data_IF_870440316429
#
_entry.id   IF_870440316429
#
_cell.length_a   1.000
_cell.length_b   1.000
_cell.length_c   1.000
_cell.angle_alpha   90.00
_cell.angle_beta   90.00
_cell.angle_gamma   90.00
#
_symmetry.space_group_name_H-M   'P 1'
#
loop_
_entity.id
_entity.type
_entity.pdbx_description
1 polymer ?
#
# COMPACT_ATOMS: atom_id res chain seq x y z
N UNK A 1 9.82 61.91 -3.02
CA UNK A 1 11.17 61.12 -2.08
C UNK A 1 10.24 61.05 -0.51
N UNK A 2 9.88 60.45 -0.47
CA UNK A 2 9.09 60.31 0.88
C UNK A 2 10.27 59.56 2.23
N UNK A 3 10.75 60.37 2.91
CA UNK A 3 11.45 59.64 4.15
C UNK A 3 11.23 58.46 5.00
N UNK A 4 12.51 57.36 5.11
CA UNK A 4 12.65 56.69 5.72
C UNK A 4 12.52 56.64 6.94
N UNK A 5 10.76 56.32 7.59
CA UNK A 5 10.54 56.59 8.65
C UNK A 5 11.48 55.27 9.52
N UNK A 6 12.26 55.16 10.66
CA UNK A 6 13.00 54.39 11.18
C UNK A 6 12.33 53.49 11.87
N UNK A 7 11.67 52.23 11.44
CA UNK A 7 11.40 51.26 12.02
C UNK A 7 11.73 51.01 13.26
N UNK A 8 10.91 50.99 14.35
CA UNK A 8 11.58 50.50 15.29
C UNK A 8 11.14 48.75 15.69
N UNK A 9 12.19 48.15 15.35
CA UNK A 9 12.15 46.66 15.49
C UNK A 9 13.24 46.00 16.78
N UNK A 10 12.60 45.58 17.92
CA UNK A 10 12.85 44.49 18.52
C UNK A 10 12.72 43.24 18.90
N UNK A 11 13.16 42.31 18.81
CA UNK A 11 13.07 40.44 18.33
C UNK A 11 12.39 40.86 17.44
N UNK A 12 11.61 39.91 17.33
CA UNK A 12 10.10 39.15 16.33
C UNK A 12 9.23 40.33 16.20
N UNK A 13 9.58 41.55 16.60
CA UNK A 13 8.28 42.21 16.54
C UNK A 13 8.63 43.91 16.30
N UNK A 14 7.68 44.05 15.31
CA UNK A 14 8.39 46.09 14.74
C UNK A 14 7.18 46.58 14.84
N UNK A 15 7.40 47.68 15.32
CA UNK A 15 6.37 49.01 15.22
C UNK A 15 5.89 49.52 14.31
N UNK A 16 5.17 49.56 13.50
CA UNK A 16 4.39 50.17 12.35
C UNK A 16 4.22 51.60 12.44
N UNK A 17 3.35 52.23 13.31
CA UNK A 17 2.87 53.60 13.70
C UNK A 17 2.66 53.34 14.58
N UNK A 18 2.51 55.12 14.97
CA UNK A 18 1.73 55.16 16.26
C UNK A 18 0.04 55.89 16.01
N UNK A 19 -0.82 55.69 16.68
CA UNK A 19 -2.43 55.63 16.67
C UNK A 19 -2.65 57.01 17.07
N UNK A 20 -3.13 57.94 15.95
CA UNK A 20 -3.29 59.11 16.63
C UNK A 20 -5.53 59.38 16.37
N UNK A 21 -5.63 60.45 16.72
CA UNK A 21 -7.03 60.98 16.65
C UNK A 21 -7.96 60.31 15.41
N UNK A 22 -6.94 60.63 14.43
CA UNK A 22 -7.74 60.72 13.13
C UNK A 22 -7.34 59.11 12.70
N UNK A 23 -7.22 58.18 13.37
CA UNK A 23 -7.03 57.09 13.22
C UNK A 23 -8.30 56.58 13.75
N UNK A 24 -8.56 57.10 15.01
CA UNK A 24 -10.36 56.38 15.29
C UNK A 24 -10.49 57.27 16.58
N UNK A 25 -11.63 57.14 17.10
CA UNK A 25 -12.27 58.33 18.22
C UNK A 25 -11.92 57.70 19.61
N UNK A 26 -10.95 58.58 20.45
CA UNK A 26 -10.25 58.22 21.64
C UNK A 26 -9.07 57.64 21.41
N UNK A 27 -7.81 57.12 20.56
CA UNK A 27 -6.91 56.51 21.18
C UNK A 27 -5.75 56.99 22.26
N UNK A 28 -5.72 55.22 23.22
CA UNK A 28 -4.38 55.94 23.91
C UNK A 28 -3.52 56.58 24.02
N UNK A 29 -2.87 57.43 25.27
CA UNK A 29 -1.78 57.87 25.06
C UNK A 29 -0.34 57.21 24.85
N UNK A 30 0.07 57.36 23.64
CA UNK A 30 1.25 56.33 23.09
C UNK A 30 1.05 54.97 22.62
N UNK A 31 -0.14 55.09 22.17
CA UNK A 31 -0.58 53.63 21.50
C UNK A 31 0.26 53.37 19.91
N UNK A 32 0.40 52.47 20.10
CA UNK A 32 1.17 51.82 18.64
C UNK A 32 0.53 50.56 17.66
N UNK A 33 0.47 50.81 16.68
CA UNK A 33 0.14 49.71 16.06
C UNK A 33 1.62 48.60 16.06
N UNK A 34 2.12 47.21 16.25
CA UNK A 34 3.02 46.70 15.88
C UNK A 34 2.66 45.12 15.04
N UNK A 35 3.49 44.88 14.84
CA UNK A 35 3.52 43.07 13.81
C UNK A 35 4.49 42.46 14.11
N UNK A 36 3.61 41.11 14.50
CA UNK A 36 4.54 39.81 14.67
C UNK A 36 5.53 39.44 13.76
N UNK A 37 6.40 38.62 13.44
CA UNK A 37 7.13 38.33 12.25
C UNK A 37 6.01 37.03 11.68
N UNK A 38 5.21 36.33 12.36
CA UNK A 38 4.56 35.27 12.32
C UNK A 38 3.22 36.02 11.58
N UNK A 39 3.15 37.55 11.66
CA UNK A 39 1.80 38.28 10.67
C UNK A 39 0.74 38.64 11.41
N UNK A 40 0.95 38.44 12.62
CA UNK A 40 -0.34 39.12 14.08
C UNK A 40 -0.20 40.53 13.91
N UNK A 41 -0.87 41.49 13.70
CA UNK A 41 -0.74 42.92 14.00
C UNK A 41 -1.51 42.81 15.87
N UNK A 42 -1.21 44.36 16.03
CA UNK A 42 -1.96 44.38 17.80
C UNK A 42 -1.42 45.34 18.19
N UNK A 43 -2.35 46.11 19.12
CA UNK A 43 -1.71 47.60 19.76
C UNK A 43 -1.63 47.77 21.19
N UNK A 44 -0.74 48.23 21.21
CA UNK A 44 0.35 48.42 22.96
C UNK A 44 1.08 49.90 22.68
N UNK A 45 1.61 49.93 23.85
CA UNK A 45 2.41 51.39 24.13
C UNK A 45 3.39 51.19 23.38
N UNK A 46 4.48 51.99 23.82
CA UNK A 46 5.79 52.23 23.44
C UNK A 46 6.79 52.09 23.96
N UNK A 47 6.23 52.56 25.27
CA UNK A 47 6.46 52.20 26.63
C UNK A 47 6.93 50.56 27.17
N UNK A 48 5.67 50.27 26.93
CA UNK A 48 5.50 49.06 27.55
C UNK A 48 6.47 47.97 26.73
N UNK A 49 6.64 48.38 25.64
CA UNK A 49 7.79 47.72 24.28
C UNK A 49 9.15 47.82 24.54
N UNK A 50 9.29 49.15 25.65
CA UNK A 50 10.79 49.32 25.40
C UNK A 50 11.27 48.62 26.99
N UNK A 51 10.60 49.21 28.05
CA UNK A 51 10.99 48.75 29.23
C UNK A 51 10.89 47.81 30.05
N UNK A 52 9.54 46.59 29.72
CA UNK A 52 9.25 45.61 30.22
C UNK A 52 9.88 44.18 29.39
N UNK A 53 10.27 44.32 28.59
CA UNK A 53 10.50 43.33 27.50
C UNK A 53 9.00 42.31 27.73
N UNK A 54 7.86 42.92 27.11
CA UNK A 54 6.63 42.23 26.48
C UNK A 54 7.15 41.90 25.14
N UNK A 55 7.94 41.21 25.04
CA UNK A 55 8.52 40.21 24.05
C UNK A 55 7.65 39.29 23.11
N UNK A 56 6.25 39.24 22.90
CA UNK A 56 5.84 38.11 22.72
C UNK A 56 4.45 38.40 22.59
N UNK A 57 4.10 38.44 21.22
CA UNK A 57 2.83 38.30 20.26
C UNK A 57 1.52 37.85 21.57
N UNK A 58 0.80 38.39 21.78
CA UNK A 58 -0.16 37.98 22.54
C UNK A 58 -1.16 36.56 22.08
N UNK A 59 -1.01 36.82 20.59
CA UNK A 59 -1.72 35.08 20.27
C UNK A 59 -0.74 34.43 20.39
N UNK A 60 0.39 34.34 19.75
CA UNK A 60 1.63 33.19 20.29
C UNK A 60 2.16 33.10 21.24
N UNK A 61 1.62 33.72 22.52
CA UNK A 61 2.21 33.53 24.11
C UNK A 61 1.98 32.50 24.79
N UNK A 62 0.68 32.26 24.26
CA UNK A 62 -0.09 31.18 25.14
C UNK A 62 -0.07 29.84 24.71
N UNK A 63 0.62 29.69 23.79
CA UNK A 63 0.34 28.12 22.75
C UNK A 63 2.09 27.22 22.50
N UNK A 64 3.14 28.17 22.67
CA UNK A 64 4.08 28.13 22.06
C UNK A 64 5.39 27.36 23.06
N UNK A 65 5.91 26.15 23.25
CA UNK A 65 6.25 25.06 23.63
C UNK A 65 5.63 24.57 24.89
N UNK A 66 4.29 24.81 24.85
CA UNK A 66 3.27 23.69 25.27
C UNK A 66 3.52 22.36 24.77
N UNK A 67 3.19 21.25 26.08
CA UNK A 67 3.61 20.05 25.49
C UNK A 67 2.53 19.19 25.78
N UNK A 68 2.27 18.32 24.61
CA UNK A 68 0.77 17.62 24.04
C UNK A 68 1.08 16.31 24.09
N UNK A 69 1.03 15.20 24.81
CA UNK A 69 1.70 13.87 24.87
C UNK A 69 3.16 14.22 24.45
N UNK A 70 3.63 13.65 23.18
CA UNK A 70 5.31 13.66 22.61
C UNK A 70 5.22 14.81 22.35
N UNK A 71 4.65 15.83 21.85
CA UNK A 71 4.21 16.93 20.67
C UNK A 71 4.80 17.84 21.60
N UNK A 72 5.78 19.23 21.09
CA UNK A 72 5.81 20.31 21.84
C UNK A 72 5.39 21.24 21.01
N UNK A 73 4.36 22.17 21.10
CA UNK A 73 4.19 23.27 20.11
C UNK A 73 5.34 24.31 19.55
N UNK A 74 6.01 24.02 18.54
CA UNK A 74 7.30 24.85 17.97
C UNK A 74 6.75 26.37 17.00
N UNK A 75 5.39 26.08 16.29
CA UNK A 75 4.92 27.04 15.48
C UNK A 75 3.27 26.93 15.01
N UNK A 76 2.60 28.25 15.58
CA UNK A 76 1.39 27.92 14.97
C UNK A 76 1.02 28.60 13.80
N UNK A 77 0.47 27.74 12.69
CA UNK A 77 0.43 28.26 11.10
C UNK A 77 -0.88 29.13 10.90
N UNK A 78 -1.63 29.10 11.98
CA UNK A 78 -2.83 30.08 11.46
C UNK A 78 -3.10 30.87 13.10
N UNK A 79 -3.83 31.97 13.02
CA UNK A 79 -4.71 32.39 14.36
C UNK A 79 -5.91 31.48 14.64
N UNK A 80 -6.17 31.61 15.66
CA UNK A 80 -7.51 30.89 16.32
C UNK A 80 -7.94 29.08 16.61
N UNK A 81 -7.99 28.56 17.32
CA UNK A 81 -8.41 27.04 17.75
C UNK A 81 -8.41 26.21 16.80
N UNK A 82 -8.79 26.86 15.57
CA UNK A 82 -8.95 25.76 14.63
C UNK A 82 -7.48 25.62 13.64
N UNK A 83 -6.22 26.41 14.31
CA UNK A 83 -5.37 26.43 13.85
C UNK A 83 -4.20 24.88 13.57
N UNK A 84 -3.77 24.69 12.50
CA UNK A 84 -2.47 23.93 12.39
C UNK A 84 -1.85 24.22 13.03
N UNK A 85 -0.29 23.47 13.38
CA UNK A 85 1.07 23.58 14.36
C UNK A 85 1.43 22.75 14.10
N UNK A 86 2.94 23.32 13.70
CA UNK A 86 4.23 22.84 13.74
C UNK A 86 4.34 22.38 14.63
N UNK A 87 5.17 20.95 15.69
CA UNK A 87 5.14 20.05 16.78
C UNK A 87 6.57 19.82 16.64
N UNK A 88 7.53 19.84 17.41
CA UNK A 88 8.28 18.85 17.56
C UNK A 88 8.32 17.47 18.61
N UNK A 89 8.06 16.30 17.97
CA UNK A 89 8.33 15.20 18.58
C UNK A 89 9.19 14.75 19.56
N UNK A 90 9.15 13.93 20.97
CA UNK A 90 10.08 13.43 21.38
C UNK A 90 11.13 12.48 20.45
N UNK A 91 10.83 12.32 19.79
CA UNK A 91 11.35 11.15 18.39
C UNK A 91 12.15 11.55 17.95
N UNK A 92 12.22 12.86 17.83
CA UNK A 92 12.93 14.44 16.94
C UNK A 92 12.16 14.44 15.52
N UNK A 93 11.43 14.19 15.45
CA UNK A 93 10.50 14.58 14.24
C UNK A 93 9.59 15.86 14.15
N UNK A 94 9.80 16.30 13.17
CA UNK A 94 8.36 17.69 12.98
C UNK A 94 6.86 17.21 12.77
N UNK A 95 6.21 17.52 13.43
CA UNK A 95 5.03 17.21 12.57
C UNK A 95 4.06 18.39 12.81
N UNK A 96 3.01 17.75 11.80
CA UNK A 96 1.67 19.64 11.65
C UNK A 96 0.85 18.71 11.40
N UNK A 97 0.13 19.37 12.76
CA UNK A 97 -1.56 18.79 13.34
C UNK A 97 -2.24 19.78 13.82
N UNK A 98 -3.27 19.73 13.89
CA UNK A 98 -4.58 20.54 14.35
C UNK A 98 -3.80 20.95 15.90
N UNK A 99 -4.53 21.83 16.14
CA UNK A 99 -4.21 22.08 17.51
C UNK A 99 -5.35 21.54 18.48
N UNK A 100 -6.71 21.53 18.06
CA UNK A 100 -7.59 20.74 18.75
C UNK A 100 -6.87 18.96 19.20
N UNK A 101 -6.55 18.62 18.18
CA UNK A 101 -6.60 17.53 18.10
C UNK A 101 -4.96 16.72 19.14
N UNK A 102 -4.34 17.66 19.24
CA UNK A 102 -3.36 17.83 20.42
C UNK A 102 -4.15 18.02 21.98
N UNK A 103 -5.15 19.03 21.75
CA UNK A 103 -5.12 19.32 22.95
C UNK A 103 -6.62 18.54 23.87
N UNK A 104 -7.74 17.47 22.71
CA UNK A 104 -8.05 16.41 22.80
C UNK A 104 -7.67 15.16 23.46
N UNK A 105 -6.08 14.71 22.81
CA UNK A 105 -5.08 14.09 23.13
C UNK A 105 -5.85 12.76 22.18
N UNK A 106 -5.95 13.24 21.05
CA UNK A 106 -6.22 12.78 19.82
C UNK A 106 -4.92 12.15 19.02
N UNK A 107 -4.14 13.25 19.03
CA UNK A 107 -3.40 13.31 18.15
C UNK A 107 -2.01 13.17 19.61
N UNK A 108 -0.90 12.34 19.79
CA UNK A 108 -0.26 12.43 20.86
C UNK A 108 1.12 12.22 20.59
N UNK A 109 1.15 11.65 19.65
CA UNK A 109 2.77 11.73 19.15
C UNK A 109 2.70 11.75 17.46
N UNK A 110 3.91 12.18 16.47
CA UNK A 110 3.93 12.16 15.16
C UNK A 110 3.42 10.58 14.47
N UNK A 111 2.85 9.99 15.27
CA UNK A 111 3.32 8.16 14.75
C UNK A 111 4.06 7.37 15.09
N UNK A 112 5.17 7.74 16.15
CA UNK A 112 6.18 7.00 16.55
C UNK A 112 5.67 6.38 17.83
N UNK A 113 4.89 6.45 18.87
CA UNK A 113 4.47 5.85 19.86
C UNK A 113 3.62 4.62 18.88
N UNK A 114 2.64 4.74 18.19
CA UNK A 114 2.53 3.91 17.97
C UNK A 114 3.02 2.68 17.18
N UNK A 115 4.29 3.14 16.76
CA UNK A 115 4.98 1.90 15.96
C UNK A 115 5.80 1.65 17.05
N UNK A 116 6.24 2.23 18.30
CA UNK A 116 7.03 1.27 19.21
C UNK A 116 5.77 1.01 20.20
N UNK A 117 4.57 0.97 20.53
CA UNK A 117 3.60 0.44 21.28
C UNK A 117 2.90 -0.97 20.10
N UNK A 118 3.20 -0.99 19.30
CA UNK A 118 2.87 -2.10 17.98
C UNK A 118 3.12 -3.22 18.73
N UNK A 119 2.47 -4.11 19.50
CA UNK A 119 2.49 -5.26 19.87
C UNK A 119 3.08 -6.03 18.39
N UNK A 120 4.20 -7.31 18.69
CA UNK A 120 4.53 -8.73 17.82
C UNK A 120 3.11 -9.11 17.42
N UNK A 121 2.82 -8.88 16.56
CA UNK A 121 1.89 -10.78 16.16
C UNK A 121 2.29 -11.67 17.18
N UNK A 122 2.17 -12.33 18.41
CA UNK A 122 2.24 -13.27 18.66
C UNK A 122 2.32 -14.57 17.77
N UNK A 123 2.39 -15.48 17.66
CA UNK A 123 3.01 -16.36 16.49
C UNK A 123 2.08 -17.27 17.24
N UNK A 124 0.79 -17.76 16.31
CA UNK A 124 0.07 -18.70 16.69
C UNK A 124 0.11 -19.90 16.39
N UNK A 125 1.06 -20.56 15.42
CA UNK A 125 1.31 -21.41 14.00
C UNK A 125 1.56 -22.87 14.98
N UNK A 126 0.72 -23.76 14.64
CA UNK A 126 0.79 -24.49 15.32
C UNK A 126 0.32 -25.41 16.50
N UNK A 127 -0.27 -24.05 17.31
CA UNK A 127 -1.15 -24.03 18.71
C UNK A 127 -2.67 -24.31 17.84
N UNK A 128 -3.00 -25.16 19.40
CA UNK A 128 -4.71 -25.93 19.11
C UNK A 128 -5.40 -25.41 20.06
N UNK A 129 -6.86 -24.98 19.48
CA UNK A 129 -8.00 -24.36 20.36
C UNK A 129 -9.05 -25.52 20.35
N UNK A 130 -9.01 -26.21 21.37
CA UNK A 130 -10.19 -27.31 21.20
C UNK A 130 -10.02 -28.04 19.94
N UNK A 131 -11.21 -28.45 19.00
CA UNK A 131 -11.17 -28.79 17.59
C UNK A 131 -10.08 -28.31 16.29
N UNK A 132 -9.22 -27.12 16.91
CA UNK A 132 -8.78 -26.28 15.81
C UNK A 132 -7.37 -25.83 15.52
N UNK A 133 -6.62 -26.28 14.84
CA UNK A 133 -5.49 -26.29 14.71
C UNK A 133 -4.51 -25.23 13.95
N UNK A 134 -4.22 -23.99 14.30
CA UNK A 134 -3.50 -23.24 13.67
C UNK A 134 -2.80 -23.59 12.77
N UNK A 135 -2.17 -23.26 11.01
CA UNK A 135 -1.81 -23.56 10.35
C UNK A 135 -0.88 -22.57 9.80
N UNK A 136 -1.31 -20.89 9.40
CA UNK A 136 -0.49 -20.07 8.98
C UNK A 136 -1.26 -18.76 9.55
N UNK A 137 -0.56 -18.02 9.24
CA UNK A 137 -1.46 -16.45 9.41
C UNK A 137 -2.11 -15.90 7.97
N UNK A 138 -2.85 -15.76 8.26
CA UNK A 138 -3.61 -15.28 6.72
C UNK A 138 -3.53 -13.50 6.86
N UNK A 139 -2.87 -13.13 5.69
CA UNK A 139 -3.05 -11.99 5.22
C UNK A 139 -3.86 -11.02 5.02
N UNK A 140 -5.58 -11.37 5.00
CA UNK A 140 -6.44 -11.00 5.37
C UNK A 140 -6.50 -10.28 6.61
N UNK A 141 -6.66 -9.28 7.13
CA UNK A 141 -7.71 -9.11 8.34
C UNK A 141 -8.72 -7.71 8.00
N UNK A 142 -9.92 -8.43 8.84
CA UNK A 142 -11.44 -7.64 9.09
C UNK A 142 -11.18 -7.02 10.59
N UNK A 143 -12.21 -5.84 10.35
CA UNK A 143 -12.11 -5.02 11.51
C UNK A 143 -10.88 -4.60 12.33
N UNK A 144 -9.70 -4.50 11.43
CA UNK A 144 -8.54 -4.61 11.60
C UNK A 144 -8.04 -5.35 12.66
N UNK A 145 -8.52 -6.62 13.04
CA UNK A 145 -8.33 -8.20 13.56
C UNK A 145 -7.49 -9.22 12.89
N UNK A 146 -6.50 -9.79 13.30
CA UNK A 146 -5.39 -10.77 12.73
C UNK A 146 -6.35 -11.85 12.47
N UNK A 147 -6.27 -12.55 11.29
CA UNK A 147 -6.80 -13.95 10.69
C UNK A 147 -5.75 -14.70 10.70
N UNK A 148 -6.83 -15.97 11.05
CA UNK A 148 -5.19 -17.19 11.17
C UNK A 148 -6.21 -17.88 9.92
N UNK A 149 -5.33 -18.72 9.05
CA UNK A 149 -5.84 -19.81 8.44
C UNK A 149 -5.88 -20.96 9.83
N UNK A 150 -6.67 -21.83 9.70
CA UNK A 150 -7.16 -22.84 10.73
C UNK A 150 -7.45 -24.22 10.36
N UNK A 151 -6.86 -25.19 10.51
CA UNK A 151 -7.51 -26.83 10.03
C UNK A 151 -7.86 -27.19 11.22
N UNK A 152 -9.63 -27.93 11.13
CA UNK A 152 -10.30 -28.20 12.20
C UNK A 152 -9.59 -29.94 11.87
N UNK A 153 -10.30 -30.39 13.17
CA UNK A 153 -9.74 -32.45 12.63
C UNK A 153 -11.09 -32.88 12.37
N UNK A 154 -12.48 -31.94 12.00
CA UNK A 154 -13.25 -31.91 11.03
C UNK A 154 -12.52 -32.17 9.46
N UNK A 155 -11.83 -31.67 9.30
CA UNK A 155 -11.10 -31.35 7.69
C UNK A 155 -11.18 -30.42 7.22
N UNK A 156 -12.18 -29.29 7.71
CA UNK A 156 -12.21 -28.04 7.08
C UNK A 156 -11.09 -27.28 7.65
N UNK A 157 -10.86 -26.32 6.22
CA UNK A 157 -9.91 -25.21 6.43
C UNK A 157 -10.39 -24.03 6.29
N UNK A 158 -10.54 -22.98 7.21
CA UNK A 158 -11.20 -21.90 7.44
C UNK A 158 -10.05 -20.63 8.47
N UNK A 159 -10.37 -19.51 7.93
CA UNK A 159 -9.69 -18.17 8.64
C UNK A 159 -10.31 -17.69 9.42
N UNK A 160 -9.70 -17.28 10.61
CA UNK A 160 -10.36 -17.34 11.69
C UNK A 160 -10.19 -16.21 12.73
N UNK A 161 -10.94 -15.30 13.39
CA UNK A 161 -10.13 -14.00 14.08
C UNK A 161 -9.24 -14.76 15.11
N UNK A 162 -7.98 -14.45 15.75
CA UNK A 162 -7.04 -14.78 15.98
C UNK A 162 -7.26 -14.23 17.94
N UNK A 163 -7.95 -13.28 18.22
CA UNK A 163 -8.53 -13.02 19.49
C UNK A 163 -9.70 -14.23 19.56
N UNK A 164 -10.28 -14.33 18.97
CA UNK A 164 -12.01 -15.35 19.14
C UNK A 164 -11.34 -16.71 19.59
N UNK A 165 -10.32 -17.58 19.17
CA UNK A 165 -9.19 -18.19 19.64
C UNK A 165 -9.22 -18.06 20.81
N UNK A 166 -8.19 -17.04 20.79
CA UNK A 166 -7.62 -16.67 22.34
C UNK A 166 -8.68 -16.69 23.66
N UNK A 167 -9.59 -16.27 23.06
CA UNK A 167 -10.77 -15.68 24.13
C UNK A 167 -11.66 -17.46 24.46
N UNK A 168 -11.46 -18.07 23.78
CA UNK A 168 -12.04 -19.71 23.76
C UNK A 168 -13.25 -19.43 23.76
N UNK A 169 -13.85 -18.14 22.16
CA UNK A 169 -15.16 -17.92 22.14
C UNK A 169 -15.01 -19.13 20.47
N UNK A 170 -13.93 -19.61 20.01
CA UNK A 170 -14.04 -20.20 18.84
C UNK A 170 -13.46 -21.13 19.38
N UNK A 171 -14.02 -23.00 19.18
CA UNK A 171 -12.85 -24.12 19.39
C UNK A 171 -13.51 -25.10 18.71
N UNK A 172 -14.35 -24.87 17.55
CA UNK A 172 -14.38 -25.42 16.62
C UNK A 172 -14.83 -25.20 14.95
N UNK A 173 -14.92 -26.28 14.15
CA UNK A 173 -15.28 -25.33 12.80
C UNK A 173 -16.74 -25.33 12.64
N UNK A 174 -17.74 -25.68 13.58
CA UNK A 174 -18.88 -24.86 13.74
C UNK A 174 -19.83 -26.34 12.12
N UNK A 175 -18.98 -27.27 12.22
CA UNK A 175 -19.92 -28.78 11.23
C UNK A 175 -21.02 -29.37 12.29
N UNK A 176 -21.65 -28.96 11.22
CA UNK A 176 -22.91 -29.38 12.11
C UNK A 176 -23.42 -30.75 11.05
N UNK A 177 -24.89 -31.56 11.51
CA UNK A 177 -25.82 -32.39 10.37
C UNK A 177 -25.49 -32.87 9.36
N UNK A 178 -25.85 -32.28 8.65
CA UNK A 178 -25.64 -32.72 6.90
C UNK A 178 -24.28 -32.38 7.03
N UNK A 179 -23.91 -31.26 6.71
CA UNK A 179 -22.60 -31.07 6.39
C UNK A 179 -21.55 -32.39 6.61
N UNK A 180 -21.32 -32.38 7.72
CA UNK A 180 -20.91 -34.02 8.23
C UNK A 180 -21.06 -35.23 7.07
N UNK A 181 -22.16 -35.42 7.54
CA UNK A 181 -22.49 -36.72 6.10
C UNK A 181 -21.89 -36.49 4.76
N UNK A 182 -21.65 -35.29 4.53
CA UNK A 182 -21.50 -34.73 2.98
C UNK A 182 -19.85 -34.74 3.07
N UNK A 183 -19.55 -34.48 4.05
CA UNK A 183 -18.10 -33.98 4.27
C UNK A 183 -17.89 -35.93 4.27
N UNK A 184 -18.30 -36.95 5.16
CA UNK A 184 -17.56 -38.28 4.93
C UNK A 184 -18.06 -39.19 3.34
N UNK A 185 -19.09 -38.27 2.58
CA UNK A 185 -19.37 -39.10 1.22
C UNK A 185 -18.14 -38.86 0.79
N UNK A 186 -17.85 -37.46 0.30
CA UNK A 186 -17.16 -36.85 -0.45
C UNK A 186 -15.55 -37.12 -0.54
N UNK A 187 -14.91 -37.86 -1.60
CA UNK A 187 -13.85 -38.23 -1.54
C UNK A 187 -13.19 -36.84 -1.84
N UNK A 188 -11.88 -37.58 -0.82
CA UNK A 188 -10.67 -36.73 -0.52
C UNK A 188 -10.04 -36.15 -1.54
N UNK A 189 -9.73 -34.82 -2.24
CA UNK A 189 -9.08 -34.31 -3.17
C UNK A 189 -8.08 -33.34 -2.92
N UNK A 190 -7.80 -33.48 -1.92
CA UNK A 190 -6.79 -32.36 -0.70
C UNK A 190 -5.29 -32.71 -2.24
N UNK A 191 -4.62 -31.89 -2.43
CA UNK A 191 -3.56 -31.72 -3.24
C UNK A 191 -3.75 -31.83 -4.46
N UNK A 192 -4.77 -32.45 -5.07
CA UNK A 192 -4.93 -32.40 -6.49
C UNK A 192 -5.08 -30.94 -7.31
N UNK A 193 -4.43 -31.04 -8.61
CA UNK A 193 -4.29 -29.87 -8.86
C UNK A 193 -5.43 -29.97 -10.34
N UNK A 194 -6.14 -28.52 -10.26
CA UNK A 194 -7.03 -28.15 -11.16
C UNK A 194 -6.68 -27.35 -12.30
N UNK A 195 -6.24 -27.01 -13.09
CA UNK A 195 -5.31 -26.05 -13.51
C UNK A 195 -4.29 -25.15 -12.80
N UNK A 196 -4.42 -24.24 -12.49
CA UNK A 196 -4.09 -23.36 -11.97
C UNK A 196 -3.96 -23.80 -10.30
N UNK A 197 -4.84 -24.24 -10.10
CA UNK A 197 -5.49 -24.12 -8.40
C UNK A 197 -5.06 -25.60 -7.79
N UNK A 198 -4.59 -26.09 -7.08
CA UNK A 198 -3.76 -26.74 -5.73
C UNK A 198 -5.32 -26.52 -5.02
N UNK A 199 -5.62 -28.04 -4.32
CA UNK A 199 -6.87 -28.04 -3.55
C UNK A 199 -5.90 -28.30 -2.53
N UNK A 200 -6.22 -26.97 -1.29
CA UNK A 200 -5.77 -26.87 0.05
C UNK A 200 -6.32 -27.85 1.14
N UNK A 201 -7.70 -27.90 0.91
CA UNK A 201 -8.71 -28.10 2.28
C UNK A 201 -10.05 -28.26 1.56
N UNK A 202 -10.76 -28.32 2.78
CA UNK A 202 -12.44 -28.57 2.51
C UNK A 202 -12.61 -26.42 2.98
N UNK A 203 -13.07 -25.86 2.61
CA UNK A 203 -13.73 -25.01 3.35
C UNK A 203 -14.64 -24.57 4.11
N UNK A 204 -15.22 -25.95 4.12
CA UNK A 204 -16.89 -25.97 5.12
C UNK A 204 -17.98 -25.45 5.34
N UNK A 205 -18.28 -25.09 3.86
CA UNK A 205 -19.35 -24.72 3.50
C UNK A 205 -20.32 -25.81 2.18
N UNK A 206 -21.08 -25.68 1.91
CA UNK A 206 -22.24 -26.52 1.12
C UNK A 206 -22.60 -25.59 0.10
N UNK A 207 -22.10 -25.83 -1.02
CA UNK A 207 -22.85 -25.28 -2.24
C UNK A 207 -24.31 -25.20 -2.60
N UNK A 208 -24.89 -24.15 -2.88
CA UNK A 208 -26.57 -24.75 -3.26
C UNK A 208 -26.71 -25.81 -4.03
N UNK A 209 -26.27 -26.18 -4.78
CA UNK A 209 -26.36 -27.87 -5.00
C UNK A 209 -25.49 -28.96 -4.57
N UNK A 210 -25.99 -28.87 -3.13
CA UNK A 210 -24.88 -29.77 -2.23
C UNK A 210 -23.66 -30.30 -2.57
N UNK A 211 -22.75 -29.92 -3.65
CA UNK A 211 -21.44 -30.12 -3.41
C UNK A 211 -20.88 -29.56 -2.38
N UNK A 212 -19.62 -29.85 -1.68
CA UNK A 212 -18.49 -29.65 -0.76
C UNK A 212 -17.64 -28.69 -2.07
N UNK A 213 -17.95 -27.05 -0.51
CA UNK A 213 -16.93 -26.38 -1.47
C UNK A 213 -15.35 -27.06 -1.07
N UNK A 214 -14.00 -26.22 -1.46
CA UNK A 214 -13.14 -26.52 -1.70
C UNK A 214 -12.30 -25.97 -1.45
N UNK A 215 -11.60 -25.66 -0.62
CA UNK A 215 -10.60 -24.03 -0.52
C UNK A 215 -9.20 -24.33 -1.95
N UNK A 216 -8.87 -24.02 -2.32
CA UNK A 216 -7.99 -23.38 -3.46
C UNK A 216 -6.50 -22.74 -3.16
N UNK A 217 -5.41 -23.04 -3.11
CA UNK A 217 -4.18 -21.98 -3.91
C UNK A 217 -4.14 -22.19 -5.30
N UNK A 218 -3.94 -20.77 -6.05
CA UNK A 218 -4.10 -20.86 -7.50
C UNK A 218 -2.07 -20.49 -7.69
N UNK A 219 -1.54 -20.94 -8.56
CA UNK A 219 -0.57 -20.85 -9.23
C UNK A 219 0.02 -19.14 -8.80
N UNK A 220 -1.03 -17.99 -9.03
CA UNK A 220 -0.92 -16.93 -8.60
C UNK A 220 -0.81 -16.23 -7.26
N UNK A 221 -0.35 -17.17 -6.56
CA UNK A 221 -1.10 -17.23 -4.90
C UNK A 221 -2.52 -16.51 -4.53
N UNK A 222 -3.27 -16.39 -5.05
CA UNK A 222 -4.58 -16.19 -4.93
C UNK A 222 -5.47 -16.98 -4.67
N UNK A 223 -6.36 -17.05 -3.20
CA UNK A 223 -7.37 -18.30 -2.96
C UNK A 223 -8.32 -18.25 -3.72
N UNK A 224 -9.06 -19.14 -3.82
CA UNK A 224 -10.76 -19.15 -4.45
C UNK A 224 -11.02 -20.60 -3.49
N UNK A 225 -12.13 -20.01 -3.57
CA UNK A 225 -13.03 -21.55 -3.33
C UNK A 225 -13.86 -21.68 -4.45
N UNK A 226 -13.93 -23.52 -4.50
CA UNK A 226 -14.83 -23.92 -5.89
C UNK A 226 -15.31 -25.14 -5.15
N UNK A 227 -16.46 -25.58 -5.77
CA UNK A 227 -17.32 -26.65 -5.54
C UNK A 227 -16.75 -27.64 -6.28
N UNK A 228 -17.01 -28.97 -5.52
CA UNK A 228 -16.37 -30.45 -6.46
C UNK A 228 -16.70 -30.74 -7.94
N UNK A 229 -17.60 -30.46 -8.56
CA UNK A 229 -18.19 -30.35 -9.60
C UNK A 229 -17.73 -29.90 -10.44
N UNK A 230 -17.68 -28.45 -10.36
CA UNK A 230 -16.92 -27.21 -10.74
C UNK A 230 -15.22 -27.81 -10.78
N UNK A 231 -14.66 -28.10 -9.96
CA UNK A 231 -13.32 -28.32 -10.11
C UNK A 231 -13.32 -29.65 -11.19
N UNK A 232 -13.59 -30.88 -11.03
CA UNK A 232 -13.88 -32.13 -11.95
C UNK A 232 -14.30 -32.07 -13.38
N UNK A 233 -15.25 -31.08 -13.06
CA UNK A 233 -15.31 -30.70 -14.98
C UNK A 233 -14.75 -29.55 -15.67
N UNK A 234 -13.03 -29.04 -14.42
CA UNK A 234 -12.36 -28.07 -15.48
C UNK A 234 -13.05 -26.75 -15.75
N UNK A 235 -14.30 -26.62 -15.18
CA UNK A 235 -15.23 -25.36 -15.31
C UNK A 235 -14.13 -24.15 -14.80
N UNK A 236 -13.91 -24.56 -13.71
CA UNK A 236 -12.72 -23.58 -12.77
C UNK A 236 -11.45 -23.83 -12.47
N UNK A 237 -10.38 -23.47 -13.17
CA UNK A 237 -9.22 -23.67 -13.55
C UNK A 237 -8.38 -22.60 -12.76
N UNK A 238 -8.92 -21.57 -12.18
CA UNK A 238 -8.27 -20.48 -11.83
C UNK A 238 -8.67 -19.51 -10.80
N UNK A 239 -8.07 -19.05 -9.72
CA UNK A 239 -9.05 -17.67 -9.12
C UNK A 239 -9.57 -16.97 -9.69
N UNK A 240 -9.70 -16.56 -11.43
CA UNK A 240 -9.99 -15.31 -11.69
C UNK A 240 -9.17 -14.55 -11.89
N UNK A 241 -7.69 -14.88 -11.92
CA UNK A 241 -6.40 -13.90 -12.35
C UNK A 241 -6.31 -13.72 -13.67
N UNK A 242 -7.31 -12.57 -14.23
CA UNK A 242 -6.83 -12.35 -15.57
C UNK A 242 -5.51 -12.57 -15.96
N UNK A 243 -5.47 -13.00 -17.47
CA UNK A 243 -4.38 -13.72 -18.40
C UNK A 243 -2.70 -12.74 -18.12
N UNK A 244 -2.88 -11.90 -17.13
CA UNK A 244 -1.58 -11.19 -16.82
C UNK A 244 -0.96 -11.84 -15.70
N UNK A 245 0.42 -12.45 -15.55
CA UNK A 245 1.08 -13.29 -14.96
C UNK A 245 1.41 -12.24 -13.59
N UNK A 246 1.98 -13.14 -12.66
CA UNK A 246 2.16 -11.54 -11.14
C UNK A 246 3.73 -10.97 -11.92
N UNK A 247 4.44 -12.26 -12.95
CA UNK A 247 5.58 -11.24 -12.93
C UNK A 247 5.88 -10.51 -14.04
N UNK A 248 4.84 -10.56 -15.28
CA UNK A 248 4.23 -8.99 -16.06
C UNK A 248 3.48 -7.84 -15.23
N UNK A 249 2.89 -8.20 -14.25
CA UNK A 249 2.32 -7.04 -13.40
C UNK A 249 3.59 -6.05 -12.41
N UNK A 250 5.12 -7.03 -11.89
CA UNK A 250 5.65 -6.55 -11.29
C UNK A 250 6.77 -5.95 -12.74
N UNK A 251 7.26 -6.49 -13.41
CA UNK A 251 7.70 -5.70 -14.86
C UNK A 251 6.69 -4.34 -14.74
N UNK A 252 5.63 -4.78 -15.27
CA UNK A 252 4.90 -2.95 -15.30
C UNK A 252 5.25 -2.07 -13.76
N UNK A 253 4.76 -2.73 -13.27
CA UNK A 253 5.41 -1.37 -11.98
C UNK A 253 6.97 -0.90 -11.69
N UNK A 254 7.62 -1.74 -12.43
CA UNK A 254 8.78 -1.08 -12.76
C UNK A 254 9.29 -0.09 -13.72
N UNK A 255 8.44 -0.36 -14.88
CA UNK A 255 8.52 0.26 -16.01
C UNK A 255 7.79 1.99 -15.45
N UNK A 256 6.71 1.69 -14.86
CA UNK A 256 5.74 2.87 -14.22
C UNK A 256 6.41 3.91 -13.28
N UNK A 257 7.38 2.94 -12.61
CA UNK A 257 8.52 4.07 -12.05
C UNK A 257 9.95 4.33 -12.41
N UNK A 258 9.80 4.00 -13.76
CA UNK A 258 11.39 4.25 -14.60
C UNK A 258 10.91 5.49 -15.70
N UNK A 259 12.08 6.04 -16.33
CA UNK A 259 11.79 7.12 -17.09
C UNK A 259 11.08 6.95 -18.28
N UNK A 260 10.82 5.57 -18.43
CA UNK A 260 10.16 5.35 -19.26
C UNK A 260 8.28 5.09 -19.31
N UNK A 261 8.52 5.60 -17.45
CA UNK A 261 6.92 5.15 -17.24
C UNK A 261 5.72 5.83 -18.42
N UNK A 262 5.81 6.85 -19.15
CA UNK A 262 4.81 7.04 -20.53
C UNK A 262 5.34 6.65 -21.61
N UNK A 263 6.01 6.15 -21.78
CA UNK A 263 7.16 5.53 -23.39
C UNK A 263 7.05 4.07 -23.17
N UNK A 264 5.82 2.99 -23.04
CA UNK A 264 5.62 2.13 -23.36
C UNK A 264 4.87 1.60 -23.26
N UNK A 265 4.13 0.22 -24.11
CA UNK A 265 2.88 -0.24 -24.78
C UNK A 265 3.04 -1.88 -24.79
N UNK A 266 1.96 -1.88 -24.25
CA UNK A 266 1.91 -4.03 -23.67
C UNK A 266 0.78 -4.30 -24.93
N UNK A 267 1.43 -5.71 -24.84
CA UNK A 267 0.43 -6.50 -25.95
C UNK A 267 0.32 -5.88 -27.30
N UNK A 268 1.91 -5.41 -28.21
CA UNK A 268 1.92 -4.66 -28.81
C UNK A 268 2.71 -5.53 -29.60
N UNK A 269 2.92 -5.44 -31.22
CA UNK A 269 3.44 -5.68 -32.36
C UNK A 269 4.56 -5.39 -33.14
N UNK A 270 5.23 -5.77 -33.49
CA UNK A 270 6.64 -4.84 -33.95
C UNK A 270 6.52 -5.30 -35.59
N UNK A 271 6.28 -5.89 -36.06
CA UNK A 271 5.82 -6.72 -37.73
C UNK A 271 4.72 -6.73 -38.05
N UNK A 272 3.64 -5.94 -37.80
CA UNK A 272 2.36 -6.10 -38.45
C UNK A 272 1.53 -7.61 -37.91
N UNK A 273 1.96 -8.35 -37.34
CA UNK A 273 1.75 -9.63 -37.23
C UNK A 273 0.85 -9.93 -36.05
N UNK A 274 0.28 -10.76 -35.75
CA UNK A 274 -0.56 -11.58 -34.40
C UNK A 274 0.17 -11.72 -33.62
N UNK A 275 1.86 -11.74 -33.47
CA UNK A 275 2.64 -12.08 -32.66
C UNK A 275 2.86 -10.99 -31.43
N UNK A 276 2.63 -10.47 -30.14
CA UNK A 276 2.43 -9.34 -29.70
C UNK A 276 3.31 -9.94 -28.31
N UNK A 277 4.60 -8.11 -28.04
CA UNK A 277 5.10 -8.23 -27.04
C UNK A 277 4.36 -8.21 -25.70
N UNK A 278 5.10 -8.74 -24.29
CA UNK A 278 4.19 -8.37 -23.12
C UNK A 278 4.20 -6.50 -23.15
N UNK A 279 5.42 -6.34 -23.17
CA UNK A 279 6.16 -4.77 -23.07
C UNK A 279 6.66 -4.27 -24.68
N UNK A 280 6.46 -2.89 -24.99
CA UNK A 280 7.14 -2.27 -26.27
C UNK A 280 7.68 -0.86 -25.59
N UNK A 281 9.07 -0.80 -25.50
CA UNK A 281 9.16 0.57 -24.95
C UNK A 281 9.83 1.17 -26.33
N UNK A 282 8.95 2.74 -26.12
CA UNK A 282 9.05 3.53 -27.16
C UNK A 282 9.29 5.05 -26.62
N UNK A 283 10.53 5.11 -27.86
CA UNK A 283 11.69 6.66 -27.81
C UNK A 283 11.02 7.38 -29.07
N UNK A 284 10.85 8.88 -28.92
CA UNK A 284 10.67 9.80 -30.11
C UNK A 284 9.13 8.67 -31.32
N UNK A 285 8.37 8.09 -31.14
CA UNK A 285 7.54 7.34 -32.03
C UNK A 285 8.64 6.36 -32.30
N UNK A 286 10.14 5.41 -31.80
CA UNK A 286 10.11 4.84 -32.59
C UNK A 286 10.49 3.75 -31.58
N UNK A 287 10.75 2.36 -31.44
CA UNK A 287 10.36 1.19 -30.74
C UNK A 287 12.13 0.91 -30.67
N UNK A 288 12.81 1.10 -29.23
CA UNK A 288 13.74 0.58 -29.04
C UNK A 288 13.75 0.00 -27.62
N UNK A 289 13.09 -1.06 -27.34
CA UNK A 289 13.65 -2.10 -26.67
C UNK A 289 11.96 -2.59 -26.55
N UNK A 290 12.42 -4.31 -26.46
CA UNK A 290 11.04 -5.26 -26.25
C UNK A 290 11.39 -6.15 -25.02
N UNK A 291 10.28 -6.15 -24.27
CA UNK A 291 10.51 -7.16 -22.67
C UNK A 291 9.34 -8.42 -23.05
N UNK A 292 9.32 -9.22 -22.55
CA UNK A 292 9.01 -10.84 -22.59
C UNK A 292 8.68 -11.19 -21.55
N UNK A 293 7.96 -11.84 -20.34
CA UNK A 293 7.87 -12.48 -19.01
C UNK A 293 7.27 -13.90 -19.64
N UNK A 294 7.99 -15.19 -19.66
CA UNK A 294 8.14 -16.38 -20.26
C UNK A 294 7.42 -16.78 -19.01
N UNK A 295 6.27 -17.55 -18.65
CA UNK A 295 5.67 -18.45 -17.52
C UNK A 295 6.36 -19.45 -18.10
N UNK A 296 5.66 -20.71 -17.11
CA UNK A 296 6.31 -22.41 -17.15
C UNK A 296 5.72 -22.72 -18.26
N UNK A 297 4.35 -22.46 -18.73
CA UNK A 297 4.52 -23.04 -20.43
C UNK A 297 5.33 -22.48 -21.37
N UNK A 298 6.14 -22.09 -21.11
CA UNK A 298 7.24 -21.80 -22.38
C UNK A 298 8.63 -22.81 -22.23
N UNK A 299 8.28 -23.63 -21.33
CA UNK A 299 9.55 -24.62 -20.66
C UNK A 299 9.33 -25.67 -20.72
N UNK A 300 7.92 -25.93 -20.56
CA UNK A 300 7.37 -27.73 -20.23
C UNK A 300 5.91 -27.45 -20.80
N UNK A 301 5.17 -28.63 -21.42
CA UNK A 301 3.48 -28.83 -22.04
C UNK A 301 3.12 -28.95 -20.42
N UNK A 302 2.17 -27.75 -20.70
CA UNK A 302 1.32 -28.04 -19.33
C UNK A 302 -0.48 -28.26 -19.92
N UNK A 303 -0.50 -29.19 -19.75
CA UNK A 303 -1.78 -29.73 -20.02
C UNK A 303 -3.16 -28.82 -19.87
N UNK A 304 -2.99 -28.10 -19.03
CA UNK A 304 -3.96 -26.58 -19.26
C UNK A 304 -4.07 -25.97 -20.51
N UNK A 305 -2.81 -25.56 -20.48
CA UNK A 305 -2.82 -24.51 -21.94
C UNK A 305 -2.38 -25.15 -22.84
N UNK A 306 -3.06 -26.81 -23.17
CA UNK A 306 -3.23 -27.89 -24.77
C UNK A 306 -2.24 -28.72 -24.29
N UNK A 307 -1.15 -28.97 -23.65
CA UNK A 307 -0.67 -29.70 -23.12
C UNK A 307 1.06 -29.72 -24.47
N UNK A 308 1.05 -30.75 -25.30
CA UNK A 308 2.31 -30.93 -26.00
C UNK A 308 2.10 -30.09 -27.27
N UNK A 309 0.62 -30.11 -28.02
CA UNK A 309 0.57 -29.56 -29.21
C UNK A 309 0.97 -27.87 -28.96
N UNK A 310 0.62 -27.21 -27.63
CA UNK A 310 0.19 -26.16 -27.75
C UNK A 310 1.92 -25.40 -27.18
N UNK A 311 2.52 -26.51 -26.21
CA UNK A 311 3.92 -26.18 -25.81
C UNK A 311 4.89 -25.80 -27.42
N UNK A 312 4.44 -26.98 -28.33
CA UNK A 312 5.28 -26.64 -29.56
C UNK A 312 5.07 -25.59 -30.59
N UNK A 313 3.21 -25.62 -29.92
CA UNK A 313 3.30 -23.78 -31.21
C UNK A 313 3.95 -22.94 -30.53
N UNK A 314 3.90 -23.01 -28.87
CA UNK A 314 4.29 -21.60 -28.19
C UNK A 314 5.68 -21.51 -28.28
N UNK A 315 6.79 -22.67 -28.90
CA UNK A 315 8.03 -22.70 -28.71
C UNK A 315 8.87 -22.36 -30.51
N UNK A 316 7.46 -22.22 -31.49
CA UNK A 316 7.74 -22.02 -32.79
C UNK A 316 7.27 -20.49 -32.88
N UNK A 317 6.50 -19.72 -32.18
CA UNK A 317 6.13 -18.71 -31.75
C UNK A 317 7.31 -17.63 -30.72
N UNK A 318 7.78 -18.01 -30.23
CA UNK A 318 9.20 -17.40 -29.53
C UNK A 318 10.01 -17.48 -30.81
N UNK A 319 10.59 -18.42 -31.17
CA UNK A 319 11.43 -18.29 -32.05
C UNK A 319 11.68 -17.19 -33.30
N UNK A 320 10.09 -17.26 -33.59
CA UNK A 320 9.49 -16.25 -35.08
C UNK A 320 9.99 -14.53 -34.07
N UNK A 321 9.50 -14.61 -33.00
CA UNK A 321 9.78 -13.36 -31.81
C UNK A 321 10.96 -12.82 -32.09
N UNK A 322 11.85 -13.83 -31.49
CA UNK A 322 13.00 -13.67 -31.79
C UNK A 322 13.82 -13.16 -32.83
N UNK A 323 13.40 -14.18 -34.08
CA UNK A 323 14.07 -13.36 -35.40
C UNK A 323 13.35 -12.27 -35.73
N UNK A 324 11.98 -12.08 -35.13
CA UNK A 324 11.33 -10.98 -35.82
C UNK A 324 12.41 -9.76 -35.21
N UNK A 325 12.71 -9.99 -33.98
CA UNK A 325 13.38 -8.73 -33.15
C UNK A 325 14.96 -8.42 -33.49
N UNK A 326 15.17 -9.83 -33.85
CA UNK A 326 17.08 -9.46 -34.70
C UNK A 326 16.76 -8.87 -36.13
N UNK A 327 15.89 -8.85 -36.62
CA UNK A 327 15.71 -8.39 -38.10
C UNK A 327 15.35 -6.95 -38.25
N UNK A 328 14.51 -6.26 -37.13
CA UNK A 328 14.24 -5.08 -37.00
C UNK A 328 15.50 -4.41 -35.77
N UNK A 329 16.25 -5.10 -35.78
CA UNK A 329 17.39 -4.79 -34.75
C UNK A 329 16.80 -3.85 -33.52
N UNK A 330 16.44 -4.67 -33.29
CA UNK A 330 15.65 -4.01 -31.66
C UNK A 330 16.04 -4.90 -30.53
N UNK A 331 16.60 -4.91 -29.38
CA UNK A 331 17.03 -5.51 -28.26
C UNK A 331 15.74 -5.89 -27.88
N UNK A 332 15.62 -7.51 -27.34
CA UNK A 332 14.54 -8.02 -26.24
C UNK A 332 15.51 -8.70 -25.28
N UNK A 333 14.65 -8.32 -24.14
CA UNK A 333 15.13 -9.04 -23.22
C UNK A 333 13.86 -9.67 -22.57
N UNK A 334 14.37 -11.33 -22.24
CA UNK A 334 13.10 -12.33 -22.31
C UNK A 334 13.64 -12.74 -20.47
N UNK A 335 12.50 -12.62 -19.91
CA UNK A 335 12.06 -13.16 -18.44
C UNK A 335 11.62 -14.45 -17.59
N UNK A 336 12.31 -15.19 -17.21
CA UNK A 336 11.79 -17.07 -17.13
C UNK A 336 11.13 -16.18 -15.83
N UNK A 337 9.97 -16.96 -15.50
CA UNK A 337 9.11 -17.65 -14.39
C UNK A 337 9.91 -17.87 -12.91
N UNK A 338 11.28 -17.93 -13.14
CA UNK A 338 11.95 -19.28 -12.43
C UNK A 338 12.51 -17.92 -11.30
N UNK A 339 12.37 -16.77 -12.21
CA UNK A 339 13.36 -14.95 -11.25
C UNK A 339 12.54 -14.62 -10.33
N UNK A 340 13.30 -14.45 -9.68
CA UNK A 340 12.76 -13.73 -7.90
C UNK A 340 12.44 -12.52 -8.19
N UNK A 341 11.71 -11.63 -7.43
CA UNK A 341 11.49 -10.23 -7.68
C UNK A 341 12.39 -9.25 -7.72
N UNK A 342 13.20 -9.59 -6.92
CA UNK A 342 15.02 -8.95 -7.34
C UNK A 342 15.97 -9.22 -8.46
N UNK A 343 16.10 -10.42 -9.09
CA UNK A 343 16.32 -10.53 -10.10
C UNK A 343 16.02 -10.45 -11.22
N UNK A 344 14.45 -10.65 -10.96
CA UNK A 344 13.92 -9.81 -12.18
C UNK A 344 13.78 -8.06 -12.11
N UNK A 345 13.89 -7.51 -11.33
CA UNK A 345 13.85 -6.27 -10.95
C UNK A 345 15.67 -5.42 -11.71
N UNK A 346 16.43 -6.47 -10.74
CA UNK A 346 17.72 -6.15 -11.41
C UNK A 346 17.90 -6.34 -12.73
N UNK A 347 17.55 -7.14 -13.81
CA UNK A 347 17.50 -7.58 -15.08
C UNK A 347 16.56 -6.64 -15.74
N UNK A 348 15.33 -5.90 -15.37
CA UNK A 348 14.64 -4.88 -15.76
C UNK A 348 15.31 -3.48 -16.19
N UNK A 349 15.74 -3.18 -14.83
CA UNK A 349 16.88 -2.02 -14.79
C UNK A 349 18.08 -1.48 -15.48
N UNK A 350 18.75 -3.02 -15.82
CA UNK A 350 20.05 -3.18 -16.06
C UNK A 350 19.72 -3.14 -18.22
N UNK A 351 18.27 -3.70 -18.45
CA UNK A 351 18.53 -3.21 -19.43
C UNK A 351 17.82 -1.74 -20.18
N UNK A 352 16.58 -1.20 -19.28
CA UNK A 352 16.60 -0.04 -19.97
C UNK A 352 17.81 1.39 -19.51
N UNK A 353 18.26 1.04 -18.99
CA UNK A 353 19.50 1.72 -18.66
C UNK A 353 20.21 1.47 -19.91
N UNK A 354 20.56 0.71 -20.94
CA UNK A 354 20.80 0.09 -22.04
C UNK A 354 20.42 0.85 -23.38
N UNK A 355 18.98 1.18 -22.55
CA UNK A 355 18.25 1.97 -23.82
C UNK A 355 18.27 3.47 -24.03
N UNK A 356 18.83 3.77 -22.81
CA UNK A 356 19.13 5.05 -22.80
C UNK A 356 20.34 5.89 -23.47
N UNK A 357 21.00 5.09 -23.63
CA UNK A 357 22.34 5.68 -24.84
C UNK A 357 22.57 5.96 -26.33
#
# INVERSE_FOLDING_TARGET
MMSSDLLIQFNNLTAIREIKFEDRLNPKRDEWLFVCDCGHYFHSSMRNFTKHQSTKCPQCFNLFNKKYGRLTIIKTLSPVDSAKCVCKCDCGNEYITYLNNIKRGVTTSCGCYNKETRKKINDLTNQRFGNITIVELSHRRVSNKTMWWCKCDCGIVKEIIGADLLSGKTISCGCVGSLRRSLRKTKNIIGNRYGMLIVKGRHGGIAANNHVLWLCECDCGGTKIVNSYDLQSHKVISCGCKKVSRGELFVKKILLSSDFKDNFRQEMSIDGSRRKYDFVIITNNVIVGLIEFHGKQHYQPIAYFGGLKSFKKQQENDKKKILASIQKKVPLLIIPYVHSEKKIEKSVRAFLDKLTV
#
